data_IF_026348780450
#
_entry.id   IF_026348780450
#
_cell.length_a   1.000
_cell.length_b   1.000
_cell.length_c   1.000
_cell.angle_alpha   90.00
_cell.angle_beta   90.00
_cell.angle_gamma   90.00
#
_symmetry.space_group_name_H-M   'P 1'
#
loop_
_entity.id
_entity.type
_entity.pdbx_description
1 polymer ?
#
# COMPACT_ATOMS: atom_id res chain seq x y z
N UNK A 1 8.29 16.68 -7.59
CA UNK A 1 7.30 18.01 -7.39
C UNK A 1 6.70 17.93 -6.18
N UNK A 2 6.24 19.13 -5.48
CA UNK A 2 5.75 19.43 -4.62
C UNK A 2 4.66 19.93 -4.96
N UNK A 3 3.30 19.46 -4.09
CA UNK A 3 1.87 19.98 -4.47
C UNK A 3 1.52 21.39 -3.73
N UNK A 4 0.96 21.90 -4.03
CA UNK A 4 0.29 23.36 -4.25
C UNK A 4 -1.15 23.08 -2.63
N UNK A 5 -1.58 24.20 -1.91
CA UNK A 5 -2.07 23.98 -1.02
C UNK A 5 -3.56 23.64 -1.22
N UNK A 6 -3.62 23.76 -2.81
CA UNK A 6 -5.23 23.62 -3.46
C UNK A 6 -4.86 22.05 -3.66
N UNK A 7 -4.58 21.35 -3.95
CA UNK A 7 -3.66 20.15 -4.54
C UNK A 7 -4.18 19.65 -2.70
N UNK A 8 -3.87 19.63 -1.92
CA UNK A 8 -3.61 18.45 -0.45
C UNK A 8 -5.01 19.20 -0.31
N UNK A 9 -5.95 20.35 -0.48
CA UNK A 9 -7.57 20.22 0.37
C UNK A 9 -8.22 19.40 -0.92
N UNK A 10 -7.81 18.72 -2.01
CA UNK A 10 -8.46 17.98 -2.89
C UNK A 10 -8.16 16.40 -2.44
N UNK A 11 -7.07 16.35 -2.34
CA UNK A 11 -6.30 15.21 -1.47
C UNK A 11 -6.83 14.45 -0.19
N UNK A 12 -7.18 15.64 0.72
CA UNK A 12 -8.25 15.22 1.74
C UNK A 12 -9.11 14.42 1.53
N UNK A 13 -10.10 14.97 0.58
CA UNK A 13 -11.32 13.74 0.18
C UNK A 13 -11.19 12.48 -0.38
N UNK A 14 -11.76 11.32 0.32
CA UNK A 14 -11.61 9.67 -0.06
C UNK A 14 -11.44 9.65 -1.56
N UNK A 15 -11.11 9.47 -2.49
CA UNK A 15 -11.01 9.30 -3.85
C UNK A 15 -11.71 7.64 -4.09
N UNK A 16 -12.28 7.20 -2.99
CA UNK A 16 -13.09 6.13 -3.34
C UNK A 16 -13.71 5.66 -1.76
N UNK A 17 -14.24 4.24 -1.50
CA UNK A 17 -15.14 4.11 -0.39
C UNK A 17 -14.24 3.99 0.54
N UNK A 18 -14.52 4.92 1.55
CA UNK A 18 -14.24 5.11 2.98
C UNK A 18 -14.62 4.00 3.75
N UNK A 19 -13.79 3.35 4.49
CA UNK A 19 -13.99 2.04 5.63
C UNK A 19 -13.86 2.13 6.49
N UNK A 20 -14.75 3.07 7.49
CA UNK A 20 -14.55 3.78 8.89
C UNK A 20 -14.25 2.52 9.95
N UNK A 21 -12.83 3.27 10.42
CA UNK A 21 -12.16 2.09 11.34
C UNK A 21 -13.67 1.40 12.73
N UNK A 22 -14.57 2.21 13.01
CA UNK A 22 -15.69 1.30 14.00
C UNK A 22 -16.92 0.48 12.94
N UNK A 23 -16.35 0.62 12.14
CA UNK A 23 -17.47 0.00 11.18
C UNK A 23 -16.89 -1.13 10.26
N UNK A 24 -15.73 -1.42 10.04
CA UNK A 24 -14.59 -1.90 9.74
C UNK A 24 -14.53 -3.70 10.04
N UNK A 25 -15.00 -4.56 9.32
CA UNK A 25 -14.84 -5.80 10.20
C UNK A 25 -14.61 -6.48 9.03
N UNK A 26 -13.75 -7.61 9.19
CA UNK A 26 -12.95 -8.66 8.43
C UNK A 26 -13.91 -9.25 7.24
N UNK A 27 -15.37 -9.46 7.51
CA UNK A 27 -16.38 -9.65 6.67
C UNK A 27 -16.47 -8.62 5.28
N UNK A 28 -17.08 -7.30 5.79
CA UNK A 28 -17.02 -6.32 5.42
C UNK A 28 -15.41 -6.30 4.02
N UNK A 29 -14.47 -6.31 4.86
CA UNK A 29 -13.26 -6.13 3.90
C UNK A 29 -13.33 -7.02 3.05
N UNK A 30 -13.46 -8.28 3.01
CA UNK A 30 -13.48 -9.21 2.48
C UNK A 30 -14.76 -9.62 1.40
N UNK A 31 -15.54 -8.90 1.61
CA UNK A 31 -16.91 -8.95 0.79
C UNK A 31 -16.32 -7.44 -0.65
N UNK A 32 -15.54 -6.56 -0.21
CA UNK A 32 -15.25 -5.64 -0.76
C UNK A 32 -14.13 -5.90 -1.47
N UNK A 33 -13.14 -6.76 -1.28
CA UNK A 33 -12.28 -6.89 -2.20
C UNK A 33 -11.88 -8.84 -2.51
N UNK A 34 -12.70 -9.29 -2.61
CA UNK A 34 -13.20 -11.00 -2.71
C UNK A 34 -12.57 -11.01 -4.31
N UNK A 35 -13.57 -9.98 -5.26
CA UNK A 35 -12.96 -10.76 -6.29
C UNK A 35 -12.17 -9.27 -7.37
N UNK A 36 -11.57 -8.90 -6.64
CA UNK A 36 -10.15 -8.00 -6.81
C UNK A 36 -9.17 -8.69 -7.82
N UNK A 37 -8.93 -9.15 -8.49
CA UNK A 37 -7.32 -9.43 -9.63
C UNK A 37 -6.39 -8.25 -9.17
N UNK A 38 -7.01 -7.60 -8.42
CA UNK A 38 -4.91 -6.93 -7.91
C UNK A 38 -5.72 -6.04 -6.21
N UNK A 39 -4.84 -6.12 -5.57
CA UNK A 39 -4.67 -5.63 -4.05
C UNK A 39 -3.52 -4.76 -3.91
N UNK A 40 -3.72 -3.61 -3.73
CA UNK A 40 -2.39 -2.59 -3.63
C UNK A 40 -2.36 -2.34 -2.05
N UNK A 41 -1.79 -2.07 -1.34
CA UNK A 41 -1.90 -1.43 -0.07
C UNK A 41 -0.81 -0.44 0.28
N UNK A 42 -0.81 0.59 0.52
CA UNK A 42 -0.14 1.67 0.81
C UNK A 42 -0.04 2.35 2.37
N UNK A 43 0.97 2.18 2.41
CA UNK A 43 1.06 2.59 4.34
C UNK A 43 1.34 1.12 5.40
N UNK A 44 1.36 1.11 6.59
CA UNK A 44 2.39 -0.09 7.28
C UNK A 44 0.73 -0.10 8.01
N UNK A 45 -0.17 0.79 8.71
CA UNK A 45 -1.11 0.33 9.13
C UNK A 45 -1.69 0.02 8.32
N UNK A 46 -2.07 0.13 6.57
CA UNK A 46 -2.89 -0.17 6.17
C UNK A 46 -2.46 -1.88 6.01
N UNK A 47 -1.59 -1.93 5.04
CA UNK A 47 -1.09 -3.43 5.19
C UNK A 47 -0.82 -4.38 6.60
N UNK A 48 -0.76 -3.81 7.03
CA UNK A 48 -0.87 -4.84 8.58
C UNK A 48 -2.78 -5.04 8.94
N UNK A 49 -3.83 -4.07 8.39
CA UNK A 49 -5.06 -4.27 8.44
C UNK A 49 -5.38 -5.41 7.92
N UNK A 50 -5.25 -5.11 6.47
CA UNK A 50 -5.43 -6.20 5.67
C UNK A 50 -4.96 -7.61 5.52
N UNK A 51 -3.17 -7.90 6.07
CA UNK A 51 -3.01 -9.24 6.45
C UNK A 51 -3.64 -9.59 7.64
N UNK A 52 -3.73 -8.65 8.94
CA UNK A 52 -4.54 -9.11 10.37
C UNK A 52 -5.54 -9.85 9.74
N UNK A 53 -6.52 -9.45 8.61
CA UNK A 53 -7.85 -10.06 8.30
C UNK A 53 -7.40 -11.26 7.14
N UNK A 54 -6.01 -11.85 7.04
CA UNK A 54 -5.87 -13.05 6.01
C UNK A 54 -5.94 -12.56 4.46
N UNK A 55 -6.07 -11.38 4.17
CA UNK A 55 -6.04 -10.70 2.62
C UNK A 55 -4.25 -10.44 2.80
N UNK A 56 -3.58 -11.14 1.32
CA UNK A 56 -2.87 -10.74 1.04
C UNK A 56 -2.56 -9.89 0.06
N UNK A 57 -2.39 -8.52 -0.15
CA UNK A 57 -2.02 -7.83 -1.07
C UNK A 57 -1.22 -8.09 -1.91
N UNK A 58 -1.55 -8.10 -3.45
CA UNK A 58 -0.31 -8.09 -4.12
C UNK A 58 1.06 -7.64 -4.14
N UNK A 59 0.79 -6.14 -3.95
CA UNK A 59 1.73 -4.79 -3.71
C UNK A 59 1.26 -4.29 -2.58
N UNK A 60 2.32 -4.48 -1.07
CA UNK A 60 2.68 -3.35 -0.45
C UNK A 60 3.28 -2.70 -0.35
N UNK A 61 3.14 -1.23 -0.24
CA UNK A 61 4.15 -0.27 -0.35
C UNK A 61 3.99 0.89 1.55
N UNK A 62 5.18 0.73 1.56
CA UNK A 62 5.83 0.86 3.22
C UNK A 62 6.57 1.58 3.53
N UNK A 63 7.40 2.81 4.82
CA UNK A 63 8.17 3.23 4.65
C UNK A 63 8.86 2.72 6.31
N UNK A 64 8.08 2.35 6.78
CA UNK A 64 9.05 1.29 7.50
C UNK A 64 9.22 2.24 9.00
N UNK A 65 8.88 3.33 8.70
CA UNK A 65 7.90 4.34 9.80
C UNK A 65 7.68 4.12 11.65
N UNK A 66 6.53 3.16 11.01
CA UNK A 66 5.57 2.35 11.97
C UNK A 66 6.58 1.34 12.58
N UNK A 67 7.94 1.20 12.47
CA UNK A 67 9.07 0.27 13.13
C UNK A 67 8.93 0.48 14.63
N UNK A 68 7.67 0.96 15.60
CA UNK A 68 7.67 0.73 16.92
C UNK A 68 7.16 -0.41 17.22
N UNK A 69 7.58 -1.49 17.33
CA UNK A 69 7.17 -3.05 18.20
C UNK A 69 7.81 -3.85 17.69
N UNK A 70 8.94 -4.72 17.80
CA UNK A 70 8.80 -6.02 17.34
C UNK A 70 7.46 -6.24 17.80
N UNK A 71 6.60 -6.55 16.99
CA UNK A 71 5.43 -7.39 17.24
C UNK A 71 5.65 -8.69 16.93
N UNK A 72 5.53 -9.65 18.23
CA UNK A 72 5.86 -11.41 17.88
C UNK A 72 4.81 -11.62 17.45
N UNK A 73 5.21 -11.73 15.78
CA UNK A 73 4.72 -13.17 14.57
C UNK A 73 3.42 -13.02 14.91
N UNK A 74 2.91 -11.48 14.34
CA UNK A 74 1.50 -11.66 13.92
C UNK A 74 0.97 -12.82 12.98
N UNK A 75 0.72 -13.29 12.81
CA UNK A 75 0.47 -14.28 11.88
C UNK A 75 0.31 -13.83 10.38
N UNK A 76 -0.26 -12.59 10.21
CA UNK A 76 0.12 -11.33 9.07
C UNK A 76 1.68 -11.46 8.61
N UNK A 77 2.14 -11.24 9.24
CA UNK A 77 4.15 -10.98 9.01
C UNK A 77 4.41 -12.20 8.20
N UNK A 78 3.96 -13.58 8.81
CA UNK A 78 4.67 -14.86 8.39
C UNK A 78 3.61 -15.39 7.52
N UNK A 79 2.98 -14.39 6.67
CA UNK A 79 2.08 -14.80 5.31
C UNK A 79 2.84 -14.38 4.35
N UNK A 80 3.62 -13.17 4.38
CA UNK A 80 4.64 -12.17 3.90
C UNK A 80 6.13 -12.88 3.81
N UNK A 81 6.18 -13.65 4.82
CA UNK A 81 8.12 -14.02 5.39
C UNK A 81 8.22 -15.06 4.07
N UNK A 82 7.98 -15.78 3.64
CA UNK A 82 8.26 -16.83 2.47
C UNK A 82 8.42 -16.89 1.19
N UNK A 83 7.76 -15.82 0.30
CA UNK A 83 8.02 -15.83 -0.68
C UNK A 83 7.27 -14.28 -1.07
N UNK A 84 7.84 -13.01 -0.49
CA UNK A 84 7.71 -11.54 -0.95
C UNK A 84 8.94 -11.24 -1.48
N UNK A 85 8.66 -10.85 -2.58
CA UNK A 85 9.74 -10.20 -3.41
C UNK A 85 9.97 -8.26 -3.17
N UNK A 86 11.16 -8.11 -2.29
CA UNK A 86 10.92 -6.73 -1.67
C UNK A 86 12.33 -6.08 -2.95
N UNK A 87 11.37 -4.70 -3.32
CA UNK A 87 11.56 -3.73 -4.10
C UNK A 87 12.03 -2.34 -3.13
N UNK A 88 13.00 -1.79 -3.26
CA UNK A 88 13.14 -0.33 -2.76
C UNK A 88 13.39 0.84 -3.62
N UNK A 89 13.28 1.96 -3.00
CA UNK A 89 13.03 3.37 -3.62
C UNK A 89 13.15 4.58 -2.39
N UNK A 90 13.48 5.85 -2.77
CA UNK A 90 13.29 6.40 -2.06
C UNK A 90 12.37 8.07 -2.83
N UNK A 91 11.88 8.09 -1.69
CA UNK A 91 11.01 9.03 -2.16
C UNK A 91 10.42 10.28 -1.26
N UNK A 92 11.20 11.73 -1.32
CA UNK A 92 11.61 12.64 0.13
C UNK A 92 10.07 12.99 0.61
N UNK A 93 9.73 13.51 1.58
CA UNK A 93 8.42 13.72 1.91
C UNK A 93 7.77 14.94 1.54
N UNK A 94 6.85 14.69 0.81
CA UNK A 94 5.73 15.79 0.25
C UNK A 94 5.88 15.62 -1.61
N UNK A 95 6.25 14.42 -1.63
CA UNK A 95 7.45 14.50 -3.26
C UNK A 95 6.70 13.17 -3.84
N UNK A 96 6.43 12.82 -5.21
CA UNK A 96 6.57 12.02 -5.81
C UNK A 96 7.70 11.87 -6.94
N UNK A 97 8.70 11.06 -6.72
CA UNK A 97 9.99 10.46 -6.93
C UNK A 97 9.50 9.61 -8.37
N UNK A 98 10.80 10.32 -9.40
CA UNK A 98 10.59 9.53 -10.66
C UNK A 98 11.00 8.32 -10.19
N UNK A 99 12.16 7.90 -9.57
CA UNK A 99 12.43 6.80 -8.94
C UNK A 99 11.23 6.35 -8.56
N UNK A 100 10.68 6.75 -7.55
CA UNK A 100 9.44 5.35 -6.99
C UNK A 100 8.69 4.66 -7.63
N UNK A 101 8.23 6.11 -8.76
CA UNK A 101 7.06 5.66 -9.65
C UNK A 101 7.94 4.10 -10.61
N UNK A 102 9.12 4.69 -11.04
CA UNK A 102 9.85 3.07 -11.76
C UNK A 102 9.70 2.06 -11.14
N UNK A 103 9.58 2.30 -9.90
CA UNK A 103 10.24 0.90 -8.51
C UNK A 103 8.45 0.37 -8.68
N UNK A 104 7.37 1.18 -8.43
CA UNK A 104 5.98 0.84 -8.62
C UNK A 104 5.49 -0.18 -9.72
N UNK A 105 5.97 0.63 -11.24
CA UNK A 105 5.57 0.03 -12.17
C UNK A 105 6.00 -1.50 -11.91
N UNK A 106 7.24 -1.82 -11.46
CA UNK A 106 8.29 -2.95 -11.97
C UNK A 106 7.97 -3.73 -10.89
N UNK A 107 7.23 -3.14 -9.56
CA UNK A 107 6.02 -4.08 -8.37
C UNK A 107 5.12 -4.38 -8.75
N UNK A 108 3.98 -3.76 -9.86
CA UNK A 108 3.13 -3.80 -10.36
C UNK A 108 3.08 -4.84 -11.54
N UNK A 109 4.42 -4.74 -12.08
CA UNK A 109 4.34 -5.96 -13.08
C UNK A 109 5.15 -8.01 -12.01
N UNK A 110 5.55 -7.45 -11.64
CA UNK A 110 6.14 -8.64 -10.61
C UNK A 110 5.09 -9.19 -9.96
N UNK A 111 4.03 -8.33 -9.44
CA UNK A 111 3.12 -9.24 -8.90
C UNK A 111 2.14 -9.76 -9.03
N UNK A 112 2.20 -10.19 -10.89
CA UNK A 112 1.42 -11.44 -11.58
C UNK A 112 2.12 -12.75 -11.20
N UNK A 113 3.21 -12.91 -10.03
CA UNK A 113 4.10 -14.18 -10.21
C UNK A 113 4.11 -14.51 -8.71
N UNK A 114 4.55 -13.18 -7.44
CA UNK A 114 4.72 -12.88 -6.59
C UNK A 114 4.44 -11.99 -5.69
N UNK A 115 3.59 -11.94 -4.26
CA UNK A 115 3.49 -10.29 -3.62
C UNK A 115 4.59 -9.84 -3.50
N UNK A 116 4.87 -8.71 -3.63
CA UNK A 116 5.91 -7.60 -3.67
C UNK A 116 5.78 -6.50 -2.49
N UNK A 117 6.65 -6.32 -1.88
CA UNK A 117 7.04 -4.96 -0.69
C UNK A 117 7.48 -4.20 -1.22
N UNK A 118 7.35 -3.34 -1.38
CA UNK A 118 7.74 -2.23 -1.66
C UNK A 118 8.33 -1.50 -0.41
N UNK A 119 9.58 -1.05 -0.24
CA UNK A 119 10.30 -0.11 0.93
C UNK A 119 10.46 0.96 0.45
N UNK A 120 9.87 1.96 1.18
CA UNK A 120 10.11 3.53 0.56
C UNK A 120 10.97 4.28 1.83
N UNK A 121 12.38 4.58 1.34
CA UNK A 121 13.19 5.48 2.40
C UNK A 121 12.58 7.26 1.99
N UNK A 122 11.77 7.24 3.06
CA UNK A 122 11.10 8.64 2.89
C UNK A 122 9.29 9.20 3.49
N UNK A 123 8.78 9.04 2.83
CA UNK A 123 7.42 9.28 2.56
C UNK A 123 6.56 8.53 1.34
N UNK A 124 5.38 7.42 1.93
CA UNK A 124 4.57 6.76 1.05
C UNK A 124 3.77 7.12 0.60
N UNK A 125 3.02 8.16 1.60
CA UNK A 125 1.58 8.34 1.18
C UNK A 125 1.19 8.58 0.03
N UNK A 126 2.01 9.72 -0.56
CA UNK A 126 1.72 10.12 -1.92
C UNK A 126 2.01 9.49 -2.82
N UNK A 127 2.22 8.07 -3.02
CA UNK A 127 2.96 7.25 -4.16
C UNK A 127 1.38 6.56 -4.19
N UNK A 128 0.20 6.92 -3.47
CA UNK A 128 -0.72 6.05 -3.80
C UNK A 128 -1.69 6.86 -5.17
N UNK A 129 -0.97 8.00 -5.31
CA UNK A 129 -1.55 8.52 -6.66
C UNK A 129 -0.76 8.44 -7.81
N UNK A 130 0.38 7.69 -7.91
CA UNK A 130 0.65 7.02 -9.17
C UNK A 130 0.21 5.76 -9.03
N UNK A 131 0.24 5.12 -8.37
CA UNK A 131 -0.93 3.52 -8.59
C UNK A 131 -2.12 4.17 -9.01
N UNK A 132 -2.79 4.89 -8.63
CA UNK A 132 -4.19 5.05 -8.97
C UNK A 132 -3.81 5.38 -11.23
N UNK A 133 -2.88 5.83 -11.22
CA UNK A 133 -3.01 6.23 -12.66
C UNK A 133 -2.36 4.62 -13.38
N UNK A 134 -1.45 3.68 -12.65
CA UNK A 134 -0.83 3.11 -13.21
C UNK A 134 -1.79 1.03 -13.43
N UNK A 135 -2.74 1.56 -12.30
CA UNK A 135 -3.47 0.10 -12.16
C UNK A 135 -4.53 0.70 -13.04
N UNK A 136 -5.53 -0.81 -13.44
CA UNK A 136 -6.67 -0.21 -14.50
C UNK A 136 -7.36 -0.02 -13.66
N UNK A 137 -8.97 0.47 -13.86
CA UNK A 137 -9.76 0.79 -12.73
C UNK A 137 -10.90 -0.58 -12.40
N UNK A 138 -10.92 -0.62 -11.44
CA UNK A 138 -11.53 -1.56 -10.28
C UNK A 138 -12.94 -1.50 -9.96
#
# INVERSE_FOLDING_TARGET
MFLSPENLRILKEPFGLLLENKSVSKVKLYSSVKHAKLIVSVGDATTDRVTLYGIIPSVCVVDGRERRVQRRTAAGDSLLQNQVLQLRCSNPAGTISKGAVHVLRDALKASSTNPVRVIVEGEEDLLALPIFLLVPYG
#
